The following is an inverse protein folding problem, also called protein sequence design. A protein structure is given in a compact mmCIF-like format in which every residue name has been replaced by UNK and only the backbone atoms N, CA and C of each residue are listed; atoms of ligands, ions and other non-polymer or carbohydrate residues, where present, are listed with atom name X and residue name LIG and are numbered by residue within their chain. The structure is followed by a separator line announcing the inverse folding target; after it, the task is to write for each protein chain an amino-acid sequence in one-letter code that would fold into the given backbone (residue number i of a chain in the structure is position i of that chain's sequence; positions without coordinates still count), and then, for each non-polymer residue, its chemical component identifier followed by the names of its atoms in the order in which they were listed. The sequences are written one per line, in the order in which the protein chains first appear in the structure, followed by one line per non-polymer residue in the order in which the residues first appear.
data_IF_469871387184
#
_entry.id   IF_469871387184
#
_cell.length_a   1.000
_cell.length_b   1.000
_cell.length_c   1.000
_cell.angle_alpha   90.00
_cell.angle_beta   90.00
_cell.angle_gamma   90.00
#
_symmetry.space_group_name_H-M   'P 1'
#
loop_
_entity.id
_entity.type
_entity.pdbx_description
1 polymer ?
#
# COMPACT_ATOMS: atom_id res chain seq x y z
N UNK A 1 0.57 -2.65 -22.60
CA UNK A 1 1.15 -2.20 -21.46
C UNK A 1 0.60 -2.89 -20.38
N UNK A 2 1.56 -3.43 -19.39
CA UNK A 2 1.36 -4.59 -18.43
C UNK A 2 1.27 -3.62 -17.01
N UNK A 3 2.18 -2.99 -16.92
CA UNK A 3 2.53 -2.03 -15.68
C UNK A 3 3.07 -1.01 -15.65
N UNK A 4 2.93 -0.05 -14.36
CA UNK A 4 3.32 1.09 -14.33
C UNK A 4 3.79 1.70 -13.06
N UNK A 5 5.29 2.69 -12.75
CA UNK A 5 4.88 3.42 -11.61
C UNK A 5 5.30 4.22 -11.44
N UNK A 6 5.22 4.98 -10.68
CA UNK A 6 5.51 6.96 -10.21
C UNK A 6 6.75 7.18 -9.37
N UNK A 7 7.74 7.84 -10.41
CA UNK A 7 9.22 8.19 -9.80
C UNK A 7 8.31 9.36 -8.21
N UNK A 8 9.92 9.88 -7.78
CA UNK A 8 9.69 10.32 -6.93
C UNK A 8 9.40 11.83 -7.57
N UNK A 9 10.08 12.28 -8.39
CA UNK A 9 9.83 13.82 -9.04
C UNK A 9 8.66 13.53 -10.08
N UNK A 10 7.43 12.92 -10.13
CA UNK A 10 6.04 12.54 -10.48
C UNK A 10 6.10 12.19 -12.21
N UNK A 11 7.64 11.78 -12.79
CA UNK A 11 7.29 11.10 -13.69
C UNK A 11 6.84 10.03 -13.48
N UNK A 12 6.51 9.04 -14.79
CA UNK A 12 5.57 7.93 -15.25
C UNK A 12 6.43 6.85 -15.77
N UNK A 13 6.77 6.00 -15.31
CA UNK A 13 6.87 4.08 -15.78
C UNK A 13 6.31 3.42 -16.64
N UNK A 14 6.47 3.01 -17.40
CA UNK A 14 5.44 2.34 -18.56
C UNK A 14 6.33 0.79 -18.67
N UNK A 15 5.84 0.02 -18.65
CA UNK A 15 6.00 -1.47 -19.03
C UNK A 15 5.42 -1.96 -19.49
N UNK A 16 5.96 -3.42 -20.20
CA UNK A 16 4.93 -4.16 -21.09
C UNK A 16 5.47 -4.85 -22.81
N UNK A 17 4.52 -5.14 -23.31
CA UNK A 17 4.97 -5.48 -24.38
C UNK A 17 5.19 -4.53 -25.89
N UNK A 18 6.15 -3.46 -26.25
CA UNK A 18 6.13 -3.03 -26.91
C UNK A 18 7.72 -2.63 -27.41
N UNK A 19 8.17 -2.67 -28.84
CA UNK A 19 8.92 -2.22 -28.82
C UNK A 19 9.53 -0.05 -28.97
N UNK A 20 8.59 0.16 -28.92
CA UNK A 20 8.54 1.62 -29.66
C UNK A 20 7.19 2.41 -28.78
N UNK A 21 7.36 3.94 -28.91
CA UNK A 21 6.69 4.60 -28.45
C UNK A 21 6.56 6.19 -28.68
N UNK A 22 5.92 6.57 -29.69
CA UNK A 22 6.00 7.77 -29.97
C UNK A 22 6.71 7.89 -31.31
N UNK A 23 7.39 6.90 -31.68
CA UNK A 23 8.13 6.92 -32.97
C UNK A 23 9.43 6.96 -32.28
N UNK A 24 9.64 6.36 -30.86
CA UNK A 24 11.02 6.40 -30.36
C UNK A 24 11.08 4.81 -30.38
N UNK A 25 12.31 3.79 -29.94
CA UNK A 25 12.94 3.06 -29.65
C UNK A 25 12.68 3.19 -27.85
N UNK A 26 12.05 2.30 -27.24
CA UNK A 26 11.85 1.91 -26.00
C UNK A 26 12.15 0.67 -25.69
N UNK A 27 12.42 -0.87 -25.97
CA UNK A 27 12.54 -1.61 -25.40
C UNK A 27 12.01 -2.25 -24.20
N UNK A 28 10.50 -2.26 -24.44
CA UNK A 28 9.61 -2.95 -23.10
C UNK A 28 9.91 -1.71 -22.02
N UNK A 29 9.82 -0.54 -22.14
CA UNK A 29 9.99 0.24 -21.46
C UNK A 29 10.51 1.62 -21.60
N UNK A 30 9.13 2.68 -21.14
CA UNK A 30 9.24 3.87 -21.25
C UNK A 30 8.85 4.55 -19.78
N UNK A 31 9.19 6.11 -19.78
CA UNK A 31 8.99 6.95 -19.20
C UNK A 31 8.39 8.41 -19.72
N UNK A 32 7.40 8.65 -19.09
CA UNK A 32 6.37 10.14 -19.61
C UNK A 32 6.79 11.05 -18.31
N UNK A 33 6.91 12.01 -18.48
CA UNK A 33 6.14 13.44 -17.71
C UNK A 33 5.07 13.64 -17.22
N UNK A 34 5.46 14.27 -16.12
CA UNK A 34 3.98 14.70 -15.20
C UNK A 34 2.71 15.17 -16.06
N UNK A 35 3.31 15.76 -17.20
CA UNK A 35 2.24 16.10 -18.26
C UNK A 35 1.72 15.28 -19.32
N UNK A 36 2.64 13.98 -19.01
CA UNK A 36 1.88 12.91 -19.79
C UNK A 36 2.81 12.82 -21.35
N UNK A 37 3.75 14.14 -21.52
CA UNK A 37 4.99 13.51 -22.54
C UNK A 37 5.77 12.65 -22.43
N UNK A 38 6.57 12.42 -23.71
CA UNK A 38 7.28 11.45 -23.71
C UNK A 38 8.91 12.24 -23.06
N UNK A 39 9.17 11.25 -21.97
CA UNK A 39 10.75 11.85 -21.70
C UNK A 39 11.91 11.20 -22.15
N UNK A 40 12.67 11.95 -23.18
CA UNK A 40 13.30 11.89 -24.27
C UNK A 40 14.52 11.36 -23.53
N UNK A 41 15.02 12.08 -21.98
CA UNK A 41 16.35 11.64 -21.26
C UNK A 41 16.74 10.53 -20.17
N UNK A 42 15.25 10.10 -20.48
CA UNK A 42 15.01 8.40 -20.18
C UNK A 42 15.39 8.03 -21.84
N UNK A 43 16.69 6.45 -21.73
CA UNK A 43 16.67 5.82 -23.10
C UNK A 43 16.96 4.36 -22.67
N UNK A 44 15.98 3.71 -22.76
CA UNK A 44 16.03 1.99 -22.20
C UNK A 44 17.38 1.44 -22.94
N UNK A 45 18.05 0.64 -22.31
CA UNK A 45 19.09 -0.21 -22.25
C UNK A 45 18.79 -1.07 -23.27
N UNK A 46 19.84 -1.00 -24.27
CA UNK A 46 19.57 -1.94 -25.70
C UNK A 46 19.10 -3.86 -24.39
N UNK A 47 19.80 -4.01 -23.36
CA UNK A 47 19.77 -5.23 -22.78
C UNK A 47 18.13 -5.58 -22.22
N UNK A 48 17.25 -4.90 -22.66
CA UNK A 48 16.10 -5.02 -22.03
C UNK A 48 15.34 -5.52 -23.24
N UNK A 49 15.32 -6.99 -23.01
CA UNK A 49 15.05 -7.49 -24.30
C UNK A 49 14.36 -8.59 -24.36
N UNK A 50 13.20 -8.13 -23.44
CA UNK A 50 11.82 -9.02 -23.31
C UNK A 50 10.54 -8.33 -22.56
N UNK A 51 9.68 -8.58 -22.74
CA UNK A 51 8.40 -8.36 -21.96
C UNK A 51 8.54 -7.76 -20.83
N UNK A 52 8.16 -6.92 -20.26
CA UNK A 52 8.46 -6.25 -18.46
C UNK A 52 6.87 -6.28 -17.90
N UNK A 53 6.57 -7.46 -17.29
CA UNK A 53 5.18 -7.66 -16.11
C UNK A 53 5.22 -6.97 -14.98
N UNK A 54 6.20 -5.89 -14.54
CA UNK A 54 6.44 -5.79 -13.24
C UNK A 54 7.58 -4.49 -13.22
N UNK A 55 7.03 -3.61 -12.59
CA UNK A 55 8.34 -2.48 -12.43
C UNK A 55 8.02 -1.64 -10.85
N UNK A 56 8.84 -1.30 -10.26
CA UNK A 56 9.39 -0.49 -9.34
C UNK A 56 10.05 0.63 -9.25
N UNK A 57 10.13 1.50 -8.31
CA UNK A 57 11.13 2.18 -8.04
C UNK A 57 11.69 2.10 -6.74
N UNK A 58 13.03 2.04 -6.64
CA UNK A 58 13.54 1.94 -5.58
C UNK A 58 13.60 3.97 -4.78
N UNK A 59 14.29 3.55 -3.84
CA UNK A 59 14.40 4.71 -2.48
C UNK A 59 15.49 5.64 -2.97
N UNK A 60 16.64 5.46 -3.96
CA UNK A 60 17.50 6.01 -4.77
C UNK A 60 16.97 6.31 -6.21
N UNK A 61 15.69 6.39 -6.67
CA UNK A 61 15.15 6.87 -7.88
C UNK A 61 15.46 5.70 -9.07
N UNK A 62 16.71 4.48 -8.38
CA UNK A 62 16.76 3.15 -9.64
C UNK A 62 15.31 2.71 -9.57
N UNK A 63 15.31 1.92 -11.03
CA UNK A 63 13.56 1.21 -11.51
C UNK A 63 14.57 0.04 -11.77
N UNK A 64 13.82 -1.02 -10.76
CA UNK A 64 13.65 -2.39 -11.03
C UNK A 64 12.54 -2.66 -12.24
N UNK A 65 13.23 -3.82 -12.92
CA UNK A 65 12.10 -3.79 -13.99
C UNK A 65 11.98 -5.67 -14.15
N UNK A 66 10.80 -6.20 -13.80
CA UNK A 66 10.82 -7.37 -13.89
C UNK A 66 10.18 -7.90 -15.32
N UNK A 67 10.74 -9.00 -15.78
CA UNK A 67 10.39 -9.50 -17.17
C UNK A 67 10.66 -11.15 -16.92
N UNK A 68 11.41 -11.69 -18.46
CA UNK A 68 11.60 -13.00 -18.38
C UNK A 68 12.90 -12.72 -17.50
N UNK A 69 13.62 -12.19 -16.58
CA UNK A 69 14.59 -11.95 -15.85
C UNK A 69 14.54 -10.69 -15.54
N UNK A 70 15.34 -9.69 -13.99
CA UNK A 70 14.94 -8.82 -13.57
C UNK A 70 16.13 -7.91 -13.99
N UNK A 71 16.39 -6.51 -14.50
CA UNK A 71 17.48 -5.51 -14.63
C UNK A 71 16.53 -4.65 -13.78
N UNK A 72 18.09 -3.60 -13.07
CA UNK A 72 18.27 -2.68 -12.85
C UNK A 72 18.75 -1.43 -13.56
N UNK A 73 17.37 -0.02 -13.83
CA UNK A 73 18.29 0.78 -14.95
C UNK A 73 17.96 2.11 -13.99
N UNK A 74 19.08 3.06 -14.43
CA UNK A 74 19.47 4.56 -13.39
C UNK A 74 18.30 5.12 -13.62
N UNK A 75 18.68 6.42 -13.71
CA UNK A 75 18.06 7.47 -13.98
C UNK A 75 17.24 7.79 -15.14
N UNK A 76 18.51 7.68 -15.89
CA UNK A 76 18.91 7.84 -17.47
C UNK A 76 18.13 6.82 -18.16
N UNK A 77 17.74 5.43 -17.69
CA UNK A 77 17.72 4.47 -18.52
C UNK A 77 18.78 3.60 -18.85
N UNK A 78 20.36 4.15 -18.56
CA UNK A 78 20.98 2.91 -19.08
C UNK A 78 21.51 1.72 -17.66
N UNK A 79 21.76 0.85 -17.80
CA UNK A 79 21.93 -0.69 -17.34
C UNK A 79 22.71 -0.37 -16.24
N UNK A 80 21.92 -0.26 -14.66
CA UNK A 80 22.95 -0.33 -13.78
C UNK A 80 24.11 -1.42 -13.44
N UNK A 81 25.20 -1.35 -13.76
CA UNK A 81 26.77 -2.58 -14.07
C UNK A 81 26.12 -3.23 -13.16
N UNK A 82 26.09 -2.45 -11.96
CA UNK A 82 26.27 -3.56 -10.74
C UNK A 82 25.43 -4.49 -9.89
N UNK A 83 24.67 -4.29 -10.60
CA UNK A 83 23.26 -5.06 -10.26
C UNK A 83 22.92 -6.56 -11.08
N UNK A 84 23.74 -7.42 -10.50
CA UNK A 84 23.81 -8.90 -11.18
C UNK A 84 23.01 -10.04 -11.01
N UNK A 85 22.11 -9.46 -10.28
CA UNK A 85 20.52 -10.66 -10.53
C UNK A 85 20.18 -11.34 -11.41
N UNK A 86 20.17 -12.77 -11.16
CA UNK A 86 19.56 -13.77 -12.15
C UNK A 86 18.18 -14.62 -12.07
N UNK A 87 17.52 -14.72 -12.76
CA UNK A 87 16.42 -16.09 -12.61
C UNK A 87 16.53 -17.15 -13.58
N UNK A 88 15.86 -17.87 -13.12
CA UNK A 88 15.92 -19.12 -14.62
C UNK A 88 14.67 -19.06 -14.96
N UNK A 89 13.51 -18.12 -14.82
CA UNK A 89 12.34 -17.92 -15.69
C UNK A 89 11.93 -16.69 -14.72
N UNK A 90 10.60 -16.17 -15.61
CA UNK A 90 9.89 -14.96 -15.29
C UNK A 90 9.82 -14.45 -14.51
N UNK A 91 9.75 -13.33 -13.71
CA UNK A 91 8.92 -12.35 -12.60
C UNK A 91 7.74 -11.75 -12.95
N UNK A 92 6.63 -12.12 -12.53
CA UNK A 92 5.15 -11.79 -12.56
C UNK A 92 4.61 -10.38 -11.90
N UNK A 93 5.08 -9.88 -10.32
CA UNK A 93 5.59 -9.16 -9.32
C UNK A 93 6.60 -8.92 -9.22
N UNK A 94 6.62 -7.64 -8.18
CA UNK A 94 7.51 -7.74 -7.17
C UNK A 94 7.47 -5.66 -5.89
N UNK A 95 8.13 -6.17 -4.91
CA UNK A 95 7.44 -4.99 -4.39
C UNK A 95 9.07 -4.91 -3.33
N UNK A 96 9.08 -3.23 -3.20
CA UNK A 96 10.39 -2.80 -2.49
C UNK A 96 9.71 -2.52 -1.67
N UNK A 97 10.66 -3.01 -0.04
CA UNK A 97 10.54 -2.08 0.90
C UNK A 97 11.43 -1.14 1.19
N UNK A 98 10.52 0.31 1.65
CA UNK A 98 11.19 1.22 1.30
C UNK A 98 11.56 1.54 2.55
N UNK A 99 11.89 0.64 4.12
CA UNK A 99 12.51 1.12 4.96
C UNK A 99 14.51 0.91 4.47
N UNK A 100 14.59 -0.11 4.18
CA UNK A 100 16.27 -0.66 3.43
C UNK A 100 16.55 -0.70 1.99
N UNK A 101 15.53 -0.57 0.88
CA UNK A 101 15.51 -0.74 -0.83
C UNK A 101 15.26 -2.22 -1.20
N UNK A 102 15.33 -3.21 0.27
CA UNK A 102 15.48 -4.74 -0.18
C UNK A 102 13.88 -4.71 -0.55
N UNK A 103 14.12 -5.87 -1.78
CA UNK A 103 12.55 -6.09 -2.86
C UNK A 103 12.65 -7.55 -2.56
N UNK A 104 11.12 -7.64 -2.57
CA UNK A 104 10.84 -9.30 -2.72
C UNK A 104 10.16 -9.22 -4.56
N UNK A 105 10.49 -10.87 -4.81
CA UNK A 105 10.43 -10.87 -6.32
C UNK A 105 9.23 -12.13 -6.28
N UNK A 106 8.13 -12.29 -7.28
CA UNK A 106 7.30 -13.39 -7.35
C UNK A 106 7.20 -13.64 -9.13
N UNK A 107 7.01 -15.29 -9.06
CA UNK A 107 7.06 -15.47 -10.50
C UNK A 107 6.93 -17.20 -11.05
N UNK A 108 7.82 -17.50 -11.86
CA UNK A 108 7.60 -18.87 -12.64
C UNK A 108 9.13 -19.83 -12.24
N UNK A 109 9.88 -18.84 -11.58
CA UNK A 109 11.53 -19.13 -11.36
C UNK A 109 11.58 -19.95 -10.38
N UNK A 110 12.53 -21.26 -10.50
CA UNK A 110 12.79 -21.89 -9.31
C UNK A 110 13.92 -21.85 -8.89
N UNK A 111 14.79 -21.12 -9.45
CA UNK A 111 16.19 -20.38 -9.09
C UNK A 111 16.57 -18.69 -8.91
N UNK A 112 16.97 -18.09 -8.02
CA UNK A 112 17.49 -16.92 -7.63
C UNK A 112 18.96 -16.87 -7.74
N UNK A 113 19.85 -16.18 -8.06
CA UNK A 113 21.38 -16.42 -8.50
C UNK A 113 21.89 -18.26 -8.23
N UNK A 114 21.39 -18.63 -8.96
CA UNK A 114 21.65 -20.12 -8.50
C UNK A 114 21.19 -21.13 -7.42
N UNK A 115 20.69 -20.18 -6.42
CA UNK A 115 19.79 -21.17 -5.47
C UNK A 115 18.23 -21.32 -5.54
N UNK A 116 18.17 -22.55 -4.70
CA UNK A 116 16.70 -22.86 -4.88
C UNK A 116 15.82 -22.15 -4.27
N UNK A 117 14.83 -21.28 -4.95
CA UNK A 117 13.78 -20.21 -4.73
C UNK A 117 12.59 -20.79 -5.67
N UNK A 118 11.42 -21.34 -4.90
CA UNK A 118 10.42 -21.64 -6.06
C UNK A 118 9.36 -20.53 -5.92
N UNK A 119 9.47 -19.40 -6.94
CA UNK A 119 8.30 -18.77 -6.94
C UNK A 119 8.39 -17.53 -6.28
N UNK A 120 9.29 -17.34 -5.16
CA UNK A 120 9.32 -16.15 -4.36
C UNK A 120 10.96 -16.20 -3.67
N UNK A 121 11.25 -14.59 -3.54
CA UNK A 121 12.43 -14.81 -3.08
C UNK A 121 13.06 -13.10 -2.63
N UNK A 122 13.77 -12.79 -1.38
CA UNK A 122 13.96 -11.14 -0.97
C UNK A 122 15.35 -11.53 -1.59
N UNK A 123 15.46 -10.19 -1.98
CA UNK A 123 17.35 -9.51 -2.33
C UNK A 123 16.91 -8.37 -1.81
N UNK A 124 18.20 -8.13 -1.61
CA UNK A 124 18.98 -7.08 -1.04
C UNK A 124 19.11 -5.71 -2.14
N UNK A 125 19.04 -4.73 -1.61
CA UNK A 125 19.20 -3.60 -2.70
C UNK A 125 19.78 -3.41 -3.72
N UNK A 126 20.90 -4.13 -3.82
CA UNK A 126 21.90 -4.19 -4.62
C UNK A 126 21.51 -5.14 -5.83
N UNK A 127 20.72 -6.39 -5.15
CA UNK A 127 20.37 -7.32 -6.10
C UNK A 127 21.06 -8.89 -5.65
N UNK A 128 21.93 -8.68 -4.49
CA UNK A 128 22.05 -9.81 -4.11
C UNK A 128 21.08 -10.67 -3.13
N UNK A 129 21.15 -11.89 -3.28
CA UNK A 129 20.33 -12.69 -2.79
C UNK A 129 20.04 -12.78 -1.50
N UNK A 130 18.90 -12.20 -0.38
CA UNK A 130 19.03 -12.17 1.08
C UNK A 130 18.60 -13.60 1.60
N UNK A 131 19.32 -13.99 2.41
CA UNK A 131 19.39 -15.23 2.66
C UNK A 131 19.15 -15.58 4.03
N UNK A 132 18.42 -14.32 4.54
CA UNK A 132 17.57 -13.95 5.68
C UNK A 132 16.29 -15.00 5.62
N UNK A 133 15.58 -14.37 4.61
CA UNK A 133 13.92 -14.73 3.88
C UNK A 133 14.70 -16.63 3.15
N UNK A 134 13.74 -17.27 3.92
CA UNK A 134 14.24 -18.15 3.16
C UNK A 134 12.46 -19.06 3.00
N UNK A 135 11.89 -19.04 2.09
CA UNK A 135 10.69 -19.59 1.96
C UNK A 135 10.51 -21.15 1.99
N UNK A 136 11.71 -22.15 2.44
CA UNK A 136 12.13 -23.21 2.11
C UNK A 136 11.32 -23.58 0.64
N UNK A 137 10.48 -24.67 0.40
CA UNK A 137 10.41 -25.34 -0.90
C UNK A 137 9.50 -24.14 -1.81
N UNK A 138 9.00 -22.90 -1.29
CA UNK A 138 8.40 -21.94 -1.65
C UNK A 138 7.18 -22.64 -2.24
N UNK A 139 6.71 -21.84 -3.39
CA UNK A 139 5.25 -22.47 -3.99
C UNK A 139 5.42 -24.13 -4.65
N UNK A 140 6.39 -24.78 -4.68
CA UNK A 140 6.90 -26.03 -5.06
C UNK A 140 7.39 -25.79 -7.09
N UNK A 141 7.64 -26.91 -7.29
CA UNK A 141 7.49 -27.22 -9.26
C UNK A 141 6.82 -28.21 -9.36
N UNK A 142 5.40 -27.29 -10.42
CA UNK A 142 4.56 -27.50 -10.70
C UNK A 142 4.34 -26.96 -11.88
N UNK A 143 5.41 -25.64 -12.24
CA UNK A 143 4.80 -24.74 -13.13
C UNK A 143 3.78 -23.75 -12.64
N UNK A 144 3.46 -23.59 -11.50
CA UNK A 144 2.70 -23.00 -10.67
C UNK A 144 3.95 -21.75 -10.23
N UNK A 145 3.02 -20.51 -10.17
CA UNK A 145 3.47 -19.21 -9.92
C UNK A 145 2.91 -18.36 -9.07
N UNK A 146 3.88 -17.21 -8.76
CA UNK A 146 3.43 -16.23 -7.68
C UNK A 146 2.79 -14.84 -9.08
N UNK A 147 2.01 -14.55 -9.27
CA UNK A 147 1.34 -13.64 -9.77
C UNK A 147 1.23 -12.64 -9.86
N UNK A 148 0.98 -11.95 -8.03
CA UNK A 148 0.90 -10.97 -7.04
C UNK A 148 1.52 -11.47 -5.68
N UNK A 149 2.30 -10.15 -5.91
CA UNK A 149 2.85 -9.86 -4.15
C UNK A 149 2.28 -8.53 -3.48
N UNK A 150 1.66 -8.51 -2.39
CA UNK A 150 1.96 -7.21 -1.20
C UNK A 150 2.60 -7.09 -0.10
N UNK A 151 3.00 -6.32 0.15
CA UNK A 151 3.83 -5.70 1.55
C UNK A 151 3.29 -5.51 2.80
N UNK A 152 2.89 -6.18 3.35
CA UNK A 152 1.47 -5.25 4.72
C UNK A 152 3.05 -4.54 5.85
N UNK A 153 2.30 -3.43 6.59
CA UNK A 153 3.13 -2.32 7.24
C UNK A 153 4.07 -2.93 8.33
N UNK A 154 3.08 -4.73 8.72
CA UNK A 154 4.17 -5.22 10.23
C UNK A 154 5.32 -6.38 9.48
N UNK A 155 5.30 -5.47 8.06
CA UNK A 155 6.88 -6.39 7.49
C UNK A 155 6.43 -8.33 6.99
N UNK A 156 4.70 -8.25 7.02
CA UNK A 156 4.57 -9.56 6.33
C UNK A 156 4.16 -9.67 5.01
N UNK A 157 3.99 -10.88 4.22
CA UNK A 157 4.45 -10.62 2.64
C UNK A 157 2.82 -11.31 2.25
N UNK A 158 1.88 -11.55 1.49
CA UNK A 158 0.78 -11.54 0.76
C UNK A 158 1.24 -11.73 -0.57
N UNK A 159 0.81 -13.14 -0.86
CA UNK A 159 1.07 -13.87 -1.85
C UNK A 159 -0.14 -14.49 -2.72
N UNK A 160 -0.27 -13.72 -4.08
CA UNK A 160 -1.18 -14.58 -5.10
C UNK A 160 -0.99 -14.66 -6.46
N UNK A 161 -1.48 -16.31 -6.65
CA UNK A 161 -0.92 -17.15 -8.18
C UNK A 161 -1.69 -17.91 -8.03
N UNK A 162 -1.28 -19.47 -8.92
CA UNK A 162 -2.06 -20.50 -9.24
C UNK A 162 -1.37 -21.54 -8.64
N UNK A 163 -0.39 -21.23 -7.50
CA UNK A 163 -0.04 -22.04 -6.45
C UNK A 163 -1.55 -23.16 -5.82
N UNK A 164 -0.80 -24.29 -5.03
CA UNK A 164 -1.28 -25.22 -4.53
C UNK A 164 -1.11 -25.18 -2.81
N UNK A 165 0.07 -25.33 -3.18
CA UNK A 165 1.04 -25.39 -1.45
C UNK A 165 1.92 -24.15 -1.23
N UNK A 166 2.27 -24.01 -0.12
CA UNK A 166 3.41 -23.62 0.27
C UNK A 166 4.18 -24.09 1.36
N UNK A 167 5.47 -24.37 0.67
CA UNK A 167 6.33 -25.12 1.84
C UNK A 167 6.07 -26.54 2.68
N UNK A 168 4.88 -27.43 1.29
CA UNK A 168 4.55 -28.47 1.75
C UNK A 168 3.46 -28.66 2.21
N UNK A 169 2.59 -27.15 2.71
CA UNK A 169 1.33 -27.06 3.25
C UNK A 169 0.76 -26.76 2.32
N UNK A 170 -1.16 -27.03 2.61
CA UNK A 170 -1.40 -26.63 1.51
C UNK A 170 -2.27 -25.17 1.51
N UNK A 171 -2.38 -24.86 0.50
CA UNK A 171 -2.25 -23.05 0.41
C UNK A 171 -2.69 -22.65 -1.18
N UNK A 172 -4.01 -22.97 -0.89
CA UNK A 172 -4.97 -22.29 -2.54
C UNK A 172 -4.58 -21.37 -2.70
N UNK A 173 -3.89 -20.52 -3.87
CA UNK A 173 -3.88 -19.57 -4.71
C UNK A 173 -3.51 -18.22 -3.72
N UNK A 174 -3.53 -18.44 -2.55
CA UNK A 174 -2.87 -17.06 -1.50
C UNK A 174 -2.22 -17.87 -0.46
N UNK A 175 -1.27 -17.15 -0.02
CA UNK A 175 -0.79 -17.46 1.60
C UNK A 175 0.07 -16.02 2.16
N UNK A 176 0.46 -16.00 2.85
CA UNK A 176 0.85 -15.01 3.56
C UNK A 176 2.18 -15.38 4.54
N UNK A 177 3.52 -14.94 3.93
CA UNK A 177 4.55 -15.08 4.78
C UNK A 177 5.13 -13.98 5.70
N UNK A 178 5.79 -15.01 6.69
CA UNK A 178 6.54 -13.64 7.64
C UNK A 178 7.76 -13.03 7.27
N UNK A 179 8.50 -12.28 8.16
CA UNK A 179 9.48 -11.53 7.03
C UNK A 179 10.77 -12.35 6.86
N UNK A 180 10.75 -13.30 7.42
CA UNK A 180 11.95 -14.44 7.50
C UNK A 180 11.32 -15.14 6.07
N UNK A 181 10.44 -15.25 5.30
CA UNK A 181 9.84 -16.14 4.59
C UNK A 181 9.11 -17.37 4.76
N UNK A 182 9.37 -17.47 6.39
CA UNK A 182 8.31 -18.41 6.51
C UNK A 182 7.14 -18.54 6.20
N UNK A 183 6.00 -19.48 6.36
CA UNK A 183 4.59 -19.54 6.39
C UNK A 183 3.74 -18.88 7.44
N UNK A 184 3.19 -17.85 7.15
CA UNK A 184 2.22 -17.36 8.55
C UNK A 184 1.40 -18.58 8.61
N UNK A 185 1.12 -19.23 9.47
CA UNK A 185 0.14 -20.33 9.76
C UNK A 185 -1.17 -19.86 10.69
N UNK A 186 -1.28 -18.73 10.84
CA UNK A 186 -2.12 -18.02 11.24
C UNK A 186 -3.64 -17.29 10.25
N UNK A 187 -2.82 -17.23 8.98
CA UNK A 187 -3.15 -17.21 8.08
C UNK A 187 -3.73 -18.20 7.31
N UNK A 188 -5.08 -18.87 7.62
CA UNK A 188 -5.54 -19.86 6.63
C UNK A 188 -6.38 -20.01 5.66
N UNK A 189 -6.26 -19.94 4.46
CA UNK A 189 -7.06 -19.74 3.62
C UNK A 189 -8.49 -21.06 3.21
N UNK A 190 -8.10 -22.07 4.28
CA UNK A 190 -8.74 -23.09 4.00
C UNK A 190 -9.12 -24.05 2.90
N UNK A 191 -9.75 -24.62 1.86
CA UNK A 191 -9.93 -24.81 0.86
C UNK A 191 -9.53 -23.88 0.00
N UNK A 192 -9.82 -22.71 0.13
CA UNK A 192 -9.36 -21.65 -0.54
C UNK A 192 -9.90 -21.60 -2.21
N UNK A 193 -9.24 -20.35 -2.74
CA UNK A 193 -10.21 -19.97 -4.51
C UNK A 193 -10.66 -21.51 -5.27
N UNK A 194 -11.66 -21.37 -5.33
CA UNK A 194 -11.76 -22.14 -7.10
C UNK A 194 -13.04 -21.97 -8.19
N UNK A 195 -12.97 -22.47 -9.07
CA UNK A 195 -13.69 -22.14 -10.26
C UNK A 195 -13.21 -21.18 -10.94
N UNK A 196 -13.62 -21.32 -12.14
CA UNK A 196 -12.65 -20.66 -13.79
C UNK A 196 -11.28 -21.21 -13.73
N UNK A 197 -10.55 -20.30 -14.15
CA UNK A 197 -8.96 -20.84 -14.06
C UNK A 197 -8.33 -20.66 -12.32
N UNK A 198 -8.98 -20.12 -11.34
CA UNK A 198 -9.05 -20.00 -10.33
C UNK A 198 -7.66 -19.82 -9.72
N UNK A 199 -7.54 -18.22 -10.76
CA UNK A 199 -5.94 -17.63 -10.25
C UNK A 199 -6.09 -16.94 -9.86
N UNK A 200 -5.59 -16.26 -8.99
CA UNK A 200 -5.59 -14.66 -8.28
C UNK A 200 -4.12 -13.92 -9.00
N UNK A 201 -4.65 -12.78 -9.43
CA UNK A 201 -4.22 -11.95 -10.07
C UNK A 201 -3.22 -10.74 -9.46
N UNK A 202 -4.63 -10.03 -8.86
CA UNK A 202 -4.42 -9.16 -7.64
C UNK A 202 -3.97 -9.44 -6.14
N UNK A 203 -3.71 -8.78 -5.51
CA UNK A 203 -4.04 -8.52 -3.90
C UNK A 203 -3.82 -7.62 -3.40
N UNK A 204 -4.06 -7.19 -2.41
CA UNK A 204 -3.94 -5.63 -1.89
C UNK A 204 -4.80 -5.49 -0.63
N UNK A 205 -3.37 -5.16 0.59
CA UNK A 205 -3.68 -5.32 1.86
C UNK A 205 -4.56 -3.87 2.05
N UNK A 206 -5.14 -3.90 2.76
CA UNK A 206 -6.05 -2.60 3.35
C UNK A 206 -5.79 -2.38 4.88
N UNK A 207 -5.46 -0.64 4.97
CA UNK A 207 -5.09 -0.04 6.13
C UNK A 207 -5.78 -0.92 7.37
N UNK A 208 -6.98 -1.74 7.43
CA UNK A 208 -7.81 -2.17 8.69
C UNK A 208 -7.17 -3.77 8.98
N UNK A 209 -6.64 -3.84 8.10
CA UNK A 209 -5.84 -5.68 8.14
C UNK A 209 -6.38 -6.47 7.41
N UNK A 210 -7.76 -5.94 6.58
CA UNK A 210 -8.21 -6.96 5.58
C UNK A 210 -7.59 -6.92 4.38
N UNK A 211 -7.89 -7.91 3.21
CA UNK A 211 -6.91 -8.34 2.10
C UNK A 211 -7.74 -8.36 0.81
N UNK A 212 -7.98 -7.63 -0.02
CA UNK A 212 -8.76 -7.90 -1.10
C UNK A 212 -7.71 -8.61 -2.21
N UNK A 213 -8.67 -9.68 -2.79
CA UNK A 213 -8.53 -10.25 -3.80
C UNK A 213 -8.89 -10.27 -5.26
N UNK A 214 -8.38 -10.59 -6.40
CA UNK A 214 -8.92 -10.63 -7.69
C UNK A 214 -8.00 -11.43 -8.90
N UNK A 215 -9.06 -12.25 -9.69
CA UNK A 215 -8.68 -12.66 -10.40
C UNK A 215 -9.89 -13.46 -11.51
N UNK A 216 -9.20 -14.98 -12.03
CA UNK A 216 -10.28 -15.13 -12.64
C UNK A 216 -11.05 -16.57 -11.39
N UNK A 217 -11.51 -16.53 -10.90
CA UNK A 217 -12.15 -17.25 -9.75
C UNK A 217 -13.81 -17.01 -9.81
N UNK A 218 -14.42 -18.17 -8.79
CA UNK A 218 -15.79 -18.03 -8.60
C UNK A 218 -16.48 -18.45 -7.49
N UNK A 219 -15.22 -18.70 -6.75
CA UNK A 219 -15.86 -19.51 -5.09
C UNK A 219 -14.53 -19.39 -4.28
N UNK A 220 -14.64 -19.11 -2.92
CA UNK A 220 -14.01 -19.24 -1.59
C UNK A 220 -14.59 -19.88 -0.72
N UNK A 221 -13.61 -21.44 -0.21
CA UNK A 221 -14.58 -21.99 0.75
C UNK A 221 -15.60 -22.49 0.56
N UNK A 222 -15.79 -22.76 -1.30
CA UNK A 222 -17.60 -23.05 -1.28
C UNK A 222 -18.64 -22.02 -1.56
N UNK A 223 -18.07 -20.53 -0.77
CA UNK A 223 -19.19 -19.90 -0.87
C UNK A 223 -18.69 -18.96 -2.23
N UNK A 224 -19.72 -18.69 -3.01
CA UNK A 224 -19.33 -18.21 -4.56
C UNK A 224 -19.30 -16.57 -4.57
N UNK A 225 -18.37 -16.12 -5.07
CA UNK A 225 -17.91 -14.98 -6.04
C UNK A 225 -17.79 -14.92 -6.69
N UNK A 226 -18.08 -13.48 -7.48
CA UNK A 226 -17.82 -13.13 -9.08
C UNK A 226 -16.66 -12.45 -9.02
N UNK A 227 -15.75 -13.18 -8.66
CA UNK A 227 -14.18 -12.66 -9.31
C UNK A 227 -12.79 -11.62 -8.17
N UNK A 228 -13.73 -11.06 -7.29
CA UNK A 228 -13.06 -9.74 -6.37
C UNK A 228 -13.69 -10.41 -5.19
N UNK A 229 -12.96 -10.44 -4.36
CA UNK A 229 -13.28 -11.05 -2.98
C UNK A 229 -12.51 -10.48 -1.75
N UNK A 230 -12.40 -10.26 -0.58
CA UNK A 230 -12.48 -9.61 0.51
C UNK A 230 -12.10 -10.53 2.02
N UNK A 231 -10.96 -10.96 1.78
CA UNK A 231 -10.40 -12.02 3.07
C UNK A 231 -10.07 -10.94 4.53
N UNK A 232 -10.32 -11.58 5.61
CA UNK A 232 -9.81 -10.91 7.20
C UNK A 232 -8.35 -11.23 7.61
N UNK A 233 -8.01 -10.87 8.28
CA UNK A 233 -6.72 -11.25 8.56
C UNK A 233 -6.44 -12.18 8.64
N UNK A 234 -7.02 -13.12 9.14
CA UNK A 234 -6.80 -14.66 9.69
C UNK A 234 -7.03 -15.27 8.21
N UNK A 235 -7.45 -15.07 7.06
CA UNK A 235 -7.53 -15.74 5.68
C UNK A 235 -9.09 -16.13 5.64
N UNK A 236 -9.99 -15.85 6.66
CA UNK A 236 -11.46 -16.10 6.22
C UNK A 236 -12.01 -15.34 4.91
N UNK A 237 -13.13 -16.00 4.46
CA UNK A 237 -13.78 -15.08 3.61
C UNK A 237 -14.63 -13.77 4.56
N UNK A 238 -14.34 -12.72 3.94
CA UNK A 238 -15.28 -11.29 4.55
C UNK A 238 -16.59 -11.39 3.86
N UNK A 239 -17.53 -11.66 4.61
CA UNK A 239 -18.49 -12.45 3.60
C UNK A 239 -19.78 -11.08 3.46
N UNK A 240 -19.21 -10.22 4.25
CA UNK A 240 -20.17 -8.63 3.99
C UNK A 240 -19.67 -7.62 3.05
N UNK A 241 -18.20 -8.21 2.07
CA UNK A 241 -18.14 -7.62 0.90
C UNK A 241 -18.63 -8.10 0.06
N UNK A 242 -19.63 -7.38 -0.89
CA UNK A 242 -20.73 -8.31 -1.83
C UNK A 242 -20.20 -6.99 -3.05
N UNK A 243 -18.92 -7.54 -3.37
CA UNK A 243 -18.45 -6.72 -4.85
C UNK A 243 -18.90 -7.47 -5.92
N UNK A 244 -19.74 -7.35 -6.60
CA UNK A 244 -20.34 -8.04 -7.89
C UNK A 244 -19.29 -7.31 -8.91
N UNK A 245 -18.31 -8.25 -9.54
CA UNK A 245 -17.53 -7.90 -10.74
C UNK A 245 -18.42 -9.09 -11.96
N UNK A 246 -18.32 -8.45 -13.43
CA UNK A 246 -19.04 -9.14 -14.37
C UNK A 246 -18.01 -10.01 -15.02
N UNK A 247 -16.48 -9.98 -14.81
CA UNK A 247 -15.67 -10.03 -15.71
C UNK A 247 -14.29 -10.63 -14.84
N UNK A 248 -13.47 -11.15 -14.99
CA UNK A 248 -11.95 -11.16 -14.59
C UNK A 248 -11.51 -10.00 -13.78
N UNK A 249 -10.57 -9.64 -13.13
CA UNK A 249 -10.31 -8.56 -12.25
C UNK A 249 -8.67 -9.22 -12.25
N UNK A 250 -8.54 -7.62 -12.94
CA UNK A 250 -6.60 -8.07 -13.40
C UNK A 250 -5.81 -7.14 -12.35
N UNK A 251 -6.44 -5.83 -12.37
CA UNK A 251 -5.87 -4.98 -11.36
C UNK A 251 -6.97 -4.56 -10.19
N UNK A 252 -6.03 -4.32 -8.71
CA UNK A 252 -7.19 -3.59 -7.46
C UNK A 252 -6.16 -2.22 -7.32
N UNK A 253 -6.57 -1.24 -7.15
CA UNK A 253 -5.98 0.10 -6.72
C UNK A 253 -6.44 0.83 -5.49
N UNK A 254 -5.66 0.68 -4.31
CA UNK A 254 -7.03 1.23 -3.25
C UNK A 254 -6.24 3.00 -3.39
N UNK A 255 -7.84 4.17 -3.13
CA UNK A 255 -7.31 5.31 -3.07
C UNK A 255 -6.75 5.69 -1.83
N UNK A 256 -6.45 6.51 -1.41
CA UNK A 256 -6.29 7.12 0.07
C UNK A 256 -7.63 7.82 0.64
N UNK A 257 -8.41 7.68 0.10
CA UNK A 257 -9.94 7.93 0.82
C UNK A 257 -10.83 6.17 0.97
N UNK A 258 -9.79 5.75 0.55
CA UNK A 258 -10.34 3.97 1.30
C UNK A 258 -10.72 3.20 0.35
N UNK A 259 -11.23 4.19 -1.08
CA UNK A 259 -11.87 3.77 -2.20
C UNK A 259 -11.20 2.89 -2.79
N UNK A 260 -11.66 2.11 -3.58
CA UNK A 260 -10.96 0.91 -4.48
C UNK A 260 -11.73 0.93 -5.84
N UNK A 261 -10.64 1.38 -6.95
CA UNK A 261 -10.57 1.20 -8.07
C UNK A 261 -10.22 -0.43 -9.04
N UNK A 262 -11.19 -1.11 -9.25
CA UNK A 262 -11.12 -2.10 -10.09
C UNK A 262 -10.89 -2.09 -11.74
N UNK A 263 -9.83 -3.06 -12.43
CA UNK A 263 -9.77 -3.05 -13.64
C UNK A 263 -9.33 -4.48 -14.39
N UNK A 264 -9.83 -4.60 -15.48
CA UNK A 264 -10.08 -5.58 -15.73
C UNK A 264 -11.05 -5.94 -16.92
N UNK A 265 -11.20 -7.36 -18.02
CA UNK A 265 -12.02 -6.93 -19.01
C UNK A 265 -13.37 -7.11 -18.63
N UNK A 266 -14.24 -6.24 -17.94
CA UNK A 266 -15.62 -5.81 -17.36
C UNK A 266 -16.11 -5.41 -18.92
N UNK A 267 -17.45 -5.95 -19.29
CA UNK A 267 -18.17 -5.75 -20.27
C UNK A 267 -19.24 -4.90 -20.38
N UNK A 268 -19.78 -4.74 -18.94
CA UNK A 268 -21.07 -4.45 -18.37
C UNK A 268 -20.66 -3.15 -17.44
N UNK A 269 -19.32 -2.91 -16.81
CA UNK A 269 -19.21 -2.15 -16.02
C UNK A 269 -18.37 -1.08 -16.34
N UNK A 270 -18.75 0.08 -16.81
CA UNK A 270 -18.24 1.73 -16.33
C UNK A 270 -17.76 1.85 -14.91
N UNK A 271 -16.76 1.74 -14.74
CA UNK A 271 -15.90 1.75 -13.38
C UNK A 271 -16.81 2.11 -11.93
N UNK A 272 -17.45 1.21 -11.42
CA UNK A 272 -18.23 1.81 -10.81
C UNK A 272 -17.39 1.79 -9.28
N UNK A 273 -17.36 3.25 -8.98
CA UNK A 273 -16.53 3.04 -7.15
C UNK A 273 -17.24 2.23 -6.51
N UNK A 274 -16.31 1.20 -6.20
CA UNK A 274 -16.94 0.58 -4.88
C UNK A 274 -16.73 1.21 -3.51
N UNK A 275 -18.13 2.57 -2.96
CA UNK A 275 -17.91 2.71 -1.97
C UNK A 275 -18.64 2.15 -0.67
N UNK A 276 -17.36 1.38 -0.16
CA UNK A 276 -17.20 0.71 1.53
C UNK A 276 -17.09 1.43 2.83
N UNK A 277 -17.90 1.76 3.47
CA UNK A 277 -17.66 2.18 4.81
C UNK A 277 -16.61 2.34 5.85
N UNK A 278 -15.23 3.03 5.67
CA UNK A 278 -14.55 3.58 6.48
C UNK A 278 -15.68 3.96 8.08
N UNK A 279 -15.42 3.54 9.40
CA UNK A 279 -16.14 3.80 10.58
C UNK A 279 -15.52 5.52 10.58
N UNK A 280 -16.98 6.07 10.67
CA UNK A 280 -16.36 7.59 10.64
C UNK A 280 -17.15 7.78 12.19
N UNK A 281 -15.96 8.64 13.00
CA UNK A 281 -16.40 9.38 14.05
C UNK A 281 -16.73 10.84 13.88
N UNK A 282 -17.52 11.57 15.25
CA UNK A 282 -17.68 12.68 15.10
C UNK A 282 -16.97 13.30 16.46
N UNK A 283 -16.18 14.33 16.17
CA UNK A 283 -15.69 15.10 16.93
C UNK A 283 -16.51 16.38 17.85
N UNK A 284 -16.83 16.89 18.42
CA UNK A 284 -17.44 17.62 19.46
C UNK A 284 -16.56 18.60 20.31
N UNK A 285 -16.27 19.59 19.44
CA UNK A 285 -15.31 20.91 20.55
C UNK A 285 -16.76 21.43 21.31
N UNK A 286 -16.19 21.29 22.54
CA UNK A 286 -16.83 22.19 23.69
C UNK A 286 -15.90 23.42 24.25
N UNK A 287 -16.28 24.56 24.50
CA UNK A 287 -15.77 25.78 24.68
C UNK A 287 -16.34 26.48 26.32
N UNK A 288 -15.39 26.40 26.95
CA UNK A 288 -15.81 27.02 28.70
C UNK A 288 -15.03 27.85 29.42
N UNK A 289 -15.59 29.24 29.95
CA UNK A 289 -16.75 29.72 29.11
C UNK A 289 -16.64 30.32 27.88
N UNK A 290 -17.92 30.32 27.12
CA UNK A 290 -17.63 30.44 25.78
C UNK A 290 -17.14 31.98 25.52
N UNK A 291 -16.91 33.19 26.17
CA UNK A 291 -16.11 34.18 26.21
C UNK A 291 -14.89 33.84 26.55
N UNK A 292 -14.08 33.02 27.13
CA UNK A 292 -13.16 32.80 26.98
C UNK A 292 -11.90 32.39 26.07
N UNK A 293 -12.67 32.37 24.75
CA UNK A 293 -11.68 31.89 23.20
C UNK A 293 -12.46 31.05 22.05
N UNK A 294 -12.09 30.82 21.40
CA UNK A 294 -12.38 29.87 20.38
C UNK A 294 -11.65 28.63 20.78
N UNK A 295 -12.05 27.76 19.29
CA UNK A 295 -11.03 26.30 19.06
C UNK A 295 -11.17 26.57 17.62
N UNK A 296 -10.35 25.91 16.97
CA UNK A 296 -9.96 25.62 15.40
C UNK A 296 -10.00 24.14 15.38
N UNK A 297 -10.37 23.55 14.38
CA UNK A 297 -9.86 22.31 13.81
C UNK A 297 -8.84 21.99 12.47
N UNK A 298 -8.29 21.49 12.86
CA UNK A 298 -7.43 20.91 11.30
C UNK A 298 -6.57 19.09 11.56
N UNK A 299 -6.70 18.95 10.52
CA UNK A 299 -7.78 19.22 9.31
C UNK A 299 -9.24 19.16 9.32
N UNK A 300 -9.88 20.10 8.19
CA UNK A 300 -11.63 19.75 8.25
C UNK A 300 -12.09 18.37 8.49
N UNK A 301 -13.20 17.94 8.57
CA UNK A 301 -14.15 16.55 8.91
C UNK A 301 -13.51 15.96 7.35
N UNK A 302 -13.19 14.53 7.24
CA UNK A 302 -12.76 14.45 5.87
C UNK A 302 -14.14 13.31 5.67
N UNK A 303 -14.76 12.67 6.24
CA UNK A 303 -16.23 11.68 6.09
C UNK A 303 -18.05 12.58 6.29
N UNK A 304 -18.65 11.68 5.10
CA UNK A 304 -19.94 11.88 4.97
C UNK A 304 -20.27 12.30 6.66
N UNK A 305 -20.99 13.50 6.50
CA UNK A 305 -21.62 14.15 7.17
C UNK A 305 -20.97 14.91 8.63
N UNK A 306 -19.82 15.48 7.72
CA UNK A 306 -19.24 16.04 8.79
C UNK A 306 -18.20 15.78 9.75
N UNK A 307 -18.12 14.15 10.01
CA UNK A 307 -17.46 13.22 10.42
C UNK A 307 -15.89 12.99 10.19
N UNK A 308 -15.00 12.57 10.76
CA UNK A 308 -13.40 12.02 10.71
C UNK A 308 -13.38 10.67 10.48
N UNK A 309 -12.68 10.40 9.45
CA UNK A 309 -12.16 9.02 9.46
C UNK A 309 -11.62 8.36 10.47
N UNK A 310 -12.22 6.89 10.51
CA UNK A 310 -11.11 6.44 11.93
C UNK A 310 -9.53 6.34 11.47
N UNK A 311 -8.79 7.30 12.38
CA UNK A 311 -7.28 6.86 12.47
C UNK A 311 -6.54 8.38 12.16
N UNK A 312 -7.59 9.10 11.86
CA UNK A 312 -7.05 10.80 11.59
C UNK A 312 -6.99 11.50 12.61
N UNK A 313 -5.43 12.26 12.75
CA UNK A 313 -4.92 12.83 13.55
C UNK A 313 -5.91 14.58 12.86
N UNK A 314 -6.19 14.36 14.30
CA UNK A 314 -6.79 16.25 14.68
C UNK A 314 -6.12 16.91 15.59
N UNK A 315 -5.77 18.01 14.95
CA UNK A 315 -5.24 19.11 15.51
C UNK A 315 -6.50 20.00 16.33
N UNK A 316 -6.25 20.78 17.57
CA UNK A 316 -7.32 21.47 18.00
C UNK A 316 -6.47 22.53 18.81
N UNK A 317 -6.84 23.45 17.88
CA UNK A 317 -5.81 24.98 18.74
C UNK A 317 -6.91 25.81 19.01
N UNK A 318 -6.60 26.02 20.38
CA UNK A 318 -7.34 26.93 21.71
C UNK A 318 -6.33 28.70 21.11
N UNK A 319 -7.87 29.46 21.10
CA UNK A 319 -6.92 31.03 21.11
C UNK A 319 -7.98 31.31 22.12
N UNK A 320 -7.04 31.66 23.09
CA UNK A 320 -7.71 32.66 24.07
C UNK A 320 -8.15 34.03 23.75
N UNK A 321 -9.13 34.29 24.63
CA UNK A 321 -9.23 36.12 24.60
C UNK A 321 -8.40 35.95 25.67
N UNK A 322 -7.70 37.59 25.70
CA UNK A 322 -7.20 38.81 26.80
C UNK A 322 -7.52 38.44 27.84
N UNK A 323 -6.56 37.73 28.77
CA UNK A 323 -6.53 37.22 30.13
C UNK A 323 -6.85 36.13 30.72
N UNK A 324 -6.52 35.16 29.56
CA UNK A 324 -7.24 33.45 29.77
C UNK A 324 -6.08 32.52 29.26
N UNK A 325 -6.08 31.73 30.02
CA UNK A 325 -5.17 30.65 29.68
C UNK A 325 -6.24 29.50 29.53
N UNK A 326 -5.39 28.18 28.78
CA UNK A 326 -6.57 27.20 28.53
C UNK A 326 -5.59 25.85 29.25
N UNK A 327 -6.78 24.91 29.44
CA UNK A 327 -6.70 23.01 29.60
C UNK A 327 -7.72 22.45 29.35
N UNK A 328 -7.24 21.56 28.31
CA UNK A 328 -8.14 20.93 27.57
C UNK A 328 -8.56 19.12 28.68
N UNK A 329 -10.31 19.24 28.54
CA UNK A 329 -10.39 18.02 29.21
C UNK A 329 -11.06 17.38 28.16
N UNK A 330 -11.88 15.97 28.59
CA UNK A 330 -12.98 15.09 27.69
C UNK A 330 -12.07 13.64 27.25
N UNK A 331 -12.35 13.28 25.97
CA UNK A 331 -11.71 12.41 25.24
C UNK A 331 -9.97 12.63 25.05
N UNK A 332 -9.83 13.75 25.12
CA UNK A 332 -8.08 14.48 25.27
C UNK A 332 -7.79 15.56 26.23
N UNK A 333 -6.82 15.56 27.40
CA UNK A 333 -6.74 16.30 27.99
C UNK A 333 -5.12 16.91 28.00
N UNK A 334 -4.80 18.01 28.72
CA UNK A 334 -3.50 18.54 29.05
C UNK A 334 -3.60 19.60 28.64
N UNK A 335 -2.32 20.65 28.46
CA UNK A 335 -2.24 21.89 28.49
C UNK A 335 -1.90 22.64 27.35
N UNK A 336 -1.31 21.64 26.11
CA UNK A 336 -0.56 21.87 24.71
C UNK A 336 -1.39 22.34 24.07
N UNK A 337 -1.27 23.25 23.15
CA UNK A 337 -1.90 24.60 21.79
C UNK A 337 -1.06 24.38 20.82
N UNK A 338 -1.06 23.88 19.92
CA UNK A 338 -2.13 23.15 19.72
C UNK A 338 -2.02 21.23 20.00
N UNK A 339 -3.55 21.38 20.54
CA UNK A 339 -3.52 19.54 21.15
C UNK A 339 -3.93 18.43 19.86
N UNK A 340 -3.46 17.35 19.57
CA UNK A 340 -3.44 16.55 18.58
C UNK A 340 -4.31 15.05 19.53
N UNK A 341 -5.39 14.58 18.52
CA UNK A 341 -6.63 13.98 19.32
C UNK A 341 -6.62 13.06 17.96
N UNK A 342 -6.16 11.78 17.74
CA UNK A 342 -6.23 10.20 16.96
C UNK A 342 -7.99 10.29 16.98
N UNK A 343 -8.87 10.23 15.98
CA UNK A 343 -10.04 9.89 16.28
C UNK A 343 -10.41 8.14 15.75
N UNK A 344 -10.48 7.59 17.17
CA UNK A 344 -10.78 5.85 16.80
C UNK A 344 -12.26 5.52 17.21
N UNK A 345 -13.37 6.82 18.05
CA UNK A 345 -14.04 6.77 18.50
C UNK A 345 -15.08 7.65 18.43
N UNK A 346 -16.17 8.12 18.80
CA UNK A 346 -16.96 9.73 18.89
C UNK A 346 -16.20 10.18 19.66
N UNK A 347 -15.84 11.37 19.67
CA UNK A 347 -15.23 12.28 20.59
C UNK A 347 -15.60 13.04 21.34
N UNK A 348 -15.55 13.95 22.48
CA UNK A 348 -15.98 15.32 22.75
C UNK A 348 -14.38 16.01 23.86
N UNK A 349 -14.26 16.79 22.67
CA UNK A 349 -12.75 17.53 23.85
C UNK A 349 -13.24 19.30 24.37
N UNK A 350 -13.56 19.43 25.52
CA UNK A 350 -13.65 20.65 25.85
C UNK A 350 -12.35 21.30 26.06
N UNK A 351 -12.36 23.00 25.60
CA UNK A 351 -11.19 23.93 25.91
C UNK A 351 -11.66 24.80 27.25
N UNK A 352 -10.96 24.54 28.10
CA UNK A 352 -11.36 25.02 29.26
C UNK A 352 -10.53 26.60 29.71
N UNK A 353 -10.92 27.65 29.09
CA UNK A 353 -10.55 28.91 29.34
C UNK A 353 -10.55 29.29 31.06
N UNK A 354 -9.42 29.46 30.96
CA UNK A 354 -9.14 30.00 32.81
C UNK A 354 -8.95 31.97 33.05
N UNK A 355 -9.63 33.05 34.12
CA UNK A 355 -8.57 33.85 34.19
C UNK A 355 -7.37 33.49 34.59
N UNK A 356 -5.96 34.58 33.69
CA UNK A 356 -4.81 34.36 34.28
C UNK A 356 -4.73 35.84 35.21
N UNK A 357 -4.82 35.53 36.89
CA UNK A 357 -4.80 36.74 37.27
C UNK A 357 -3.15 37.55 37.21
N UNK A 358 -2.90 38.48 36.56
CA UNK A 358 -2.15 38.96 36.68
C UNK A 358 -2.10 40.01 38.08
N UNK A 359 -0.95 39.70 38.77
CA UNK A 359 -0.64 40.43 39.97
C UNK A 359 0.00 41.96 39.35
N UNK A 360 -0.39 42.69 39.81
CA UNK A 360 0.57 44.38 39.62
C UNK A 360 0.62 44.10 40.99
N UNK A 361 2.45 44.38 40.99
CA UNK A 361 3.28 44.41 41.95
C UNK A 361 3.16 46.03 42.01
N UNK A 362 2.69 46.88 42.81
CA UNK A 362 3.21 48.23 42.71
C UNK A 362 4.28 48.60 43.23
N UNK A 363 4.89 49.17 42.40
CA UNK A 363 6.60 49.76 42.34
C UNK A 363 5.87 50.81 43.68
N UNK A 364 6.40 50.78 45.29
CA UNK A 364 6.64 52.07 45.98
C UNK A 364 7.80 52.28 45.65
N UNK A 365 7.80 53.79 45.48
CA UNK A 365 9.09 54.59 45.14
C UNK A 365 8.32 55.29 46.59
N UNK A 366 9.73 54.91 47.21
CA UNK A 366 10.20 55.94 48.78
C UNK A 366 11.00 57.15 48.18
N UNK A 367 10.60 58.38 47.97
CA UNK A 367 11.32 59.12 48.29
C UNK A 367 12.00 59.90 49.37
N UNK A 368 12.98 59.80 49.76
CA UNK A 368 13.47 60.28 50.68
C UNK A 368 13.62 61.58 50.47
N UNK A 369 13.03 62.23 51.85
CA UNK A 369 13.52 63.61 52.04
C UNK A 369 14.17 63.51 53.48
#
# INVERSE_FOLDING_TARGET
MYTLAIQSDGKVLIGGHFDSYNGATRNYITRLNSDGTLDTGFVPATEVKADIFTIAVQTDDKVLAGGDNIVRLNSDGALDAIFTSTTNNSIHDLAVQSSDGKFIIGGNFSTVNSTDRAGIARLNSDGSLDTTFDPGIGIGTGGYRVASIALQEDGKVLIGGDFINFDGTSRNKVARLNNDGSLDVTFDPGTGISGGSGFVQTIVPQPDGRILIGGDFSSYNGAALNRLGRLNNNGSLDITFNAGTDNVVEAIILQPDGKVIVGGGFTNYIARLLNHFESCYTLSTLVNPVEGGSVTVNPAPNCAGAKYISGTLVQLTAVPNPGYGIVWSGDATGSSNPLEVTMNSDKTVTANFMMIMRLFLPMIVSSSG
#
